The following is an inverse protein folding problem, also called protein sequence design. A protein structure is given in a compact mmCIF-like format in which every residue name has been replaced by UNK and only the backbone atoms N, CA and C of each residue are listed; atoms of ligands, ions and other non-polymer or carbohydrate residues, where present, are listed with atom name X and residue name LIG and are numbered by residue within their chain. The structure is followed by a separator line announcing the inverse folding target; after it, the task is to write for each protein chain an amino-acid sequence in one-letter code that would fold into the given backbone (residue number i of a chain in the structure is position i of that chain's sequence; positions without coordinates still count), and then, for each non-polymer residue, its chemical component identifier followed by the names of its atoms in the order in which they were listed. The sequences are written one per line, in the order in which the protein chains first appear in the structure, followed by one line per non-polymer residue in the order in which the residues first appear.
data_IF_448055927355
#
_entry.id   IF_448055927355
#
_cell.length_a   1.000
_cell.length_b   1.000
_cell.length_c   1.000
_cell.angle_alpha   90.00
_cell.angle_beta   90.00
_cell.angle_gamma   90.00
#
_symmetry.space_group_name_H-M   'P 1'
#
loop_
_entity.id
_entity.type
_entity.pdbx_description
1 polymer ?
#
# COMPACT_ATOMS: atom_id res chain seq x y z
N UNK A 1 -62.01 70.03 -5.78
CA UNK A 1 -60.90 68.96 -6.51
C UNK A 1 -61.49 69.05 -7.94
N UNK A 2 -60.96 69.11 -9.20
CA UNK A 2 -61.55 68.82 -10.28
C UNK A 2 -61.39 67.02 -10.12
N UNK A 3 -62.00 66.89 -12.06
CA UNK A 3 -62.02 65.14 -12.23
C UNK A 3 -60.64 65.37 -12.06
N UNK A 4 -60.17 66.37 -13.23
CA UNK A 4 -58.56 66.40 -13.69
C UNK A 4 -57.61 66.17 -12.90
N UNK A 5 -57.58 66.84 -11.54
CA UNK A 5 -56.70 66.84 -10.55
C UNK A 5 -56.74 65.46 -9.93
N UNK A 6 -57.60 64.51 -9.90
CA UNK A 6 -57.54 63.25 -9.45
C UNK A 6 -56.90 62.53 -10.74
N UNK A 7 -57.38 62.37 -11.75
CA UNK A 7 -56.86 61.60 -12.39
C UNK A 7 -55.24 62.36 -13.06
N UNK A 8 -54.76 63.13 -12.77
CA UNK A 8 -53.20 63.45 -12.53
C UNK A 8 -52.80 63.07 -11.63
N UNK A 9 -52.87 63.16 -10.30
CA UNK A 9 -52.53 62.50 -8.92
C UNK A 9 -52.57 61.21 -9.04
N UNK A 10 -54.04 60.08 -9.44
CA UNK A 10 -53.18 58.60 -9.63
C UNK A 10 -52.53 58.43 -11.08
N UNK A 11 -52.05 59.32 -12.48
CA UNK A 11 -51.06 59.02 -13.26
C UNK A 11 -49.87 58.89 -12.64
N UNK A 12 -50.03 60.02 -11.52
CA UNK A 12 -48.37 60.53 -10.82
C UNK A 12 -47.77 59.24 -9.98
N UNK A 13 -48.99 58.55 -9.34
CA UNK A 13 -49.05 57.26 -8.30
C UNK A 13 -48.66 56.33 -9.13
N UNK A 14 -49.36 56.13 -10.18
CA UNK A 14 -48.72 54.71 -10.85
C UNK A 14 -47.30 54.77 -11.56
N UNK A 15 -46.94 55.82 -12.04
CA UNK A 15 -45.66 56.38 -12.54
C UNK A 15 -44.74 55.84 -11.41
N UNK A 16 -44.96 57.03 -10.15
CA UNK A 16 -44.00 56.45 -9.26
C UNK A 16 -44.00 54.76 -8.61
N UNK A 17 -44.83 54.32 -8.58
CA UNK A 17 -44.86 52.62 -8.38
C UNK A 17 -44.03 51.87 -9.21
N UNK A 18 -44.54 52.24 -10.92
CA UNK A 18 -43.71 51.65 -11.76
C UNK A 18 -42.35 51.76 -12.09
N UNK A 19 -41.50 53.07 -11.39
CA UNK A 19 -40.06 53.76 -11.61
C UNK A 19 -39.70 52.46 -10.29
N UNK A 20 -40.13 52.54 -9.01
CA UNK A 20 -39.84 52.02 -8.04
C UNK A 20 -39.56 50.38 -8.45
N UNK A 21 -40.39 49.41 -8.81
CA UNK A 21 -40.97 47.96 -9.42
C UNK A 21 -39.43 47.41 -10.33
N UNK A 22 -38.65 48.79 -11.29
CA UNK A 22 -38.06 49.04 -12.37
C UNK A 22 -36.64 49.29 -11.25
N UNK A 23 -36.62 50.06 -10.60
CA UNK A 23 -35.65 50.51 -10.03
C UNK A 23 -35.00 48.83 -9.46
N UNK A 24 -36.34 48.42 -8.10
CA UNK A 24 -36.17 47.20 -7.46
C UNK A 24 -35.61 45.85 -8.63
N UNK A 25 -36.51 45.61 -9.92
CA UNK A 25 -36.13 45.05 -10.85
C UNK A 25 -34.38 45.22 -11.41
N UNK A 26 -33.81 46.16 -11.78
CA UNK A 26 -32.68 46.75 -12.51
C UNK A 26 -32.63 46.78 -13.36
N UNK A 27 -31.52 46.91 -14.10
CA UNK A 27 -31.36 46.44 -15.47
C UNK A 27 -31.02 44.94 -16.20
N UNK A 28 -31.61 44.16 -16.52
CA UNK A 28 -31.94 43.08 -17.02
C UNK A 28 -30.47 42.69 -17.79
N UNK A 29 -30.49 43.87 -18.57
CA UNK A 29 -29.20 43.89 -20.25
C UNK A 29 -27.77 43.70 -19.25
N UNK A 30 -27.66 44.15 -17.72
CA UNK A 30 -26.86 43.57 -16.36
C UNK A 30 -25.89 42.38 -16.32
N UNK A 31 -27.35 41.36 -16.34
CA UNK A 31 -26.87 40.36 -16.07
C UNK A 31 -26.06 39.36 -16.59
N UNK A 32 -24.90 38.51 -15.96
CA UNK A 32 -24.10 37.89 -16.70
C UNK A 32 -24.50 36.63 -16.79
N UNK A 33 -25.35 36.56 -16.64
CA UNK A 33 -26.68 34.88 -17.26
C UNK A 33 -26.53 34.83 -18.93
N UNK A 34 -26.96 34.42 -19.99
CA UNK A 34 -27.00 34.20 -20.87
C UNK A 34 -28.35 34.79 -21.15
N UNK A 35 -29.86 34.19 -20.23
CA UNK A 35 -30.94 34.72 -20.20
C UNK A 35 -30.88 35.65 -19.24
N UNK A 36 -31.39 36.99 -20.27
CA UNK A 36 -31.81 38.25 -20.01
C UNK A 36 -33.14 38.64 -20.03
N UNK A 37 -34.24 37.79 -20.69
CA UNK A 37 -35.79 38.58 -20.96
C UNK A 37 -36.73 38.54 -19.69
N UNK A 38 -36.01 37.79 -18.29
CA UNK A 38 -36.53 38.17 -16.90
C UNK A 38 -35.82 37.22 -15.99
N UNK A 39 -36.42 37.30 -14.52
CA UNK A 39 -35.22 37.05 -13.76
C UNK A 39 -35.55 36.05 -13.16
N UNK A 40 -36.87 35.38 -13.49
CA UNK A 40 -37.10 33.68 -13.60
C UNK A 40 -36.40 32.77 -14.49
N UNK A 41 -35.74 32.85 -15.78
CA UNK A 41 -35.21 32.50 -15.96
C UNK A 41 -33.77 32.25 -15.84
N UNK A 42 -32.96 34.22 -15.79
CA UNK A 42 -31.84 34.21 -15.11
C UNK A 42 -31.34 33.27 -14.01
N UNK A 43 -32.78 33.26 -13.18
CA UNK A 43 -32.50 32.10 -11.92
C UNK A 43 -32.12 30.79 -11.74
N UNK A 44 -33.09 30.09 -13.33
CA UNK A 44 -33.03 28.78 -13.15
C UNK A 44 -31.61 28.34 -14.25
N UNK A 45 -31.45 29.22 -14.79
CA UNK A 45 -29.94 29.01 -15.35
C UNK A 45 -28.87 28.74 -14.46
N UNK A 46 -28.85 29.56 -13.35
CA UNK A 46 -27.71 29.64 -12.73
C UNK A 46 -27.97 28.43 -11.36
N UNK A 47 -29.64 28.11 -11.42
CA UNK A 47 -29.77 26.93 -10.78
C UNK A 47 -29.34 26.09 -11.19
N UNK A 48 -29.49 25.82 -13.19
CA UNK A 48 -28.79 24.51 -13.73
C UNK A 48 -27.31 24.51 -13.68
N UNK A 49 -26.39 25.46 -13.83
CA UNK A 49 -25.48 25.77 -13.86
C UNK A 49 -24.61 25.46 -12.33
N UNK A 50 -25.13 25.48 -11.12
CA UNK A 50 -24.83 25.25 -9.89
C UNK A 50 -24.88 24.03 -9.62
N UNK A 51 -26.31 23.49 -9.72
CA UNK A 51 -26.03 21.75 -9.73
C UNK A 51 -24.92 20.76 -10.74
N UNK A 52 -24.31 22.00 -11.69
CA UNK A 52 -23.14 21.59 -12.29
C UNK A 52 -22.14 21.60 -12.15
N UNK A 53 -21.86 22.46 -11.01
CA UNK A 53 -20.44 22.80 -10.44
C UNK A 53 -20.38 22.35 -8.97
N UNK A 54 -19.12 21.59 -9.89
CA UNK A 54 -18.15 20.93 -9.04
C UNK A 54 -17.49 19.48 -9.51
N UNK A 55 -16.79 18.45 -9.01
CA UNK A 55 -16.27 17.32 -9.43
C UNK A 55 -17.75 16.34 -9.43
N UNK A 56 -17.44 15.28 -10.25
CA UNK A 56 -19.06 14.59 -10.55
C UNK A 56 -18.17 13.82 -9.98
N UNK A 57 -19.12 13.54 -8.11
CA UNK A 57 -18.80 12.07 -8.13
C UNK A 57 -19.49 11.18 -8.28
N UNK A 58 -18.69 9.73 -8.74
CA UNK A 58 -18.96 9.05 -9.07
C UNK A 58 -18.22 7.53 -8.93
N UNK A 59 -18.90 6.92 -8.16
CA UNK A 59 -18.08 5.62 -7.54
C UNK A 59 -18.40 4.42 -8.64
N UNK A 60 -18.98 4.28 -9.46
CA UNK A 60 -19.11 3.22 -10.23
C UNK A 60 -18.34 3.31 -11.60
N UNK A 61 -17.92 4.82 -11.80
CA UNK A 61 -16.89 5.27 -12.76
C UNK A 61 -15.46 4.08 -12.90
N UNK A 62 -14.92 3.88 -14.05
CA UNK A 62 -14.21 2.72 -13.95
C UNK A 62 -12.78 3.49 -14.12
N UNK A 63 -11.84 2.98 -14.24
CA UNK A 63 -10.22 3.84 -14.04
C UNK A 63 -9.90 4.53 -15.35
N UNK A 64 -9.51 5.64 -15.24
CA UNK A 64 -9.77 6.36 -16.51
C UNK A 64 -10.25 7.18 -16.32
N UNK A 65 -11.70 7.30 -15.99
CA UNK A 65 -12.22 8.78 -16.15
C UNK A 65 -12.26 9.67 -15.95
N UNK A 66 -12.37 10.58 -17.01
CA UNK A 66 -11.58 11.93 -16.69
C UNK A 66 -12.95 13.35 -16.58
N UNK A 67 -13.92 13.00 -16.33
CA UNK A 67 -14.94 14.07 -16.13
C UNK A 67 -15.94 13.72 -15.00
N UNK A 68 -15.00 12.74 -13.98
CA UNK A 68 -15.78 12.32 -12.71
C UNK A 68 -14.67 12.19 -12.32
N UNK A 69 -14.90 11.95 -10.49
CA UNK A 69 -14.54 11.32 -9.32
C UNK A 69 -14.88 10.27 -8.48
N UNK A 70 -13.99 9.41 -7.92
CA UNK A 70 -14.08 8.87 -6.59
C UNK A 70 -14.33 9.55 -5.47
N UNK A 71 -15.09 8.95 -5.21
CA UNK A 71 -15.50 9.01 -3.15
C UNK A 71 -14.45 8.78 -2.59
N UNK A 72 -13.77 9.68 -1.51
CA UNK A 72 -13.14 9.01 -0.36
C UNK A 72 -12.91 8.12 0.23
N UNK A 73 -13.93 7.05 0.28
CA UNK A 73 -14.51 5.94 0.61
C UNK A 73 -14.63 5.00 -0.30
N UNK A 74 -14.20 5.43 -1.27
CA UNK A 74 -14.30 4.59 -2.48
C UNK A 74 -13.21 4.32 -2.68
N UNK A 75 -11.56 5.34 -2.90
CA UNK A 75 -10.65 5.50 -3.17
C UNK A 75 -9.92 4.81 -2.11
N UNK A 76 -10.41 4.64 -0.55
CA UNK A 76 -9.54 3.88 0.54
C UNK A 76 -10.08 2.62 0.34
N UNK A 77 -11.14 1.87 -0.47
CA UNK A 77 -11.37 0.92 -0.47
C UNK A 77 -10.97 0.05 -1.75
N UNK A 78 -10.40 0.79 -2.96
CA UNK A 78 -9.45 0.37 -3.62
C UNK A 78 -8.14 0.06 -3.10
N UNK A 79 -7.63 1.30 -2.58
CA UNK A 79 -6.14 0.89 -1.74
C UNK A 79 -6.34 0.11 -1.42
N UNK A 80 -7.43 -0.15 -0.19
CA UNK A 80 -7.40 -1.77 1.15
C UNK A 80 -7.54 -2.89 -0.07
N UNK A 81 -8.08 -3.08 -1.18
CA UNK A 81 -8.17 -4.44 -2.27
C UNK A 81 -6.52 -4.01 -2.66
N UNK A 82 -6.10 -3.10 -3.36
CA UNK A 82 -4.81 -3.48 -3.55
C UNK A 82 -3.56 -3.80 -3.28
N UNK A 83 -3.68 -3.76 -1.92
CA UNK A 83 -2.93 -4.13 -0.60
C UNK A 83 -3.18 -5.66 -0.59
N UNK A 84 -4.34 -5.77 -0.46
CA UNK A 84 -4.70 -7.48 -0.16
C UNK A 84 -4.03 -8.22 -1.48
N UNK A 85 -4.32 -7.57 -2.39
CA UNK A 85 -3.76 -8.32 -3.94
C UNK A 85 -2.63 -8.26 -4.16
N UNK A 86 -1.92 -7.50 -3.97
CA UNK A 86 -0.67 -7.65 -3.54
C UNK A 86 -0.05 -7.96 -2.86
N UNK A 87 -0.41 -8.07 -1.56
CA UNK A 87 -0.09 -9.35 -0.17
C UNK A 87 -0.58 -10.63 -0.61
N UNK A 88 -1.68 -11.15 -1.31
CA UNK A 88 -1.68 -12.40 -1.85
C UNK A 88 -0.60 -12.66 -2.93
N UNK A 89 -0.64 -12.05 -4.18
CA UNK A 89 0.51 -11.91 -4.97
C UNK A 89 1.84 -12.59 -4.50
N UNK A 90 2.02 -11.71 -3.21
CA UNK A 90 3.66 -11.69 -3.03
C UNK A 90 3.71 -13.10 -2.37
N UNK A 91 2.62 -13.75 -1.13
CA UNK A 91 2.60 -14.61 -1.18
C UNK A 91 2.38 -15.93 -1.78
N UNK A 92 1.79 -16.24 -2.74
CA UNK A 92 1.93 -16.76 -4.18
C UNK A 92 1.29 -18.23 -3.53
N UNK A 93 0.56 -18.59 -2.85
CA UNK A 93 0.30 -19.33 -1.98
C UNK A 93 1.04 -20.09 -0.60
N UNK A 94 1.75 -19.68 -0.10
CA UNK A 94 2.61 -19.38 0.93
C UNK A 94 1.26 -19.53 2.49
N UNK A 95 1.79 -20.98 2.83
CA UNK A 95 0.65 -21.20 3.77
C UNK A 95 0.88 -20.42 5.18
N UNK A 96 -0.27 -19.61 5.57
CA UNK A 96 -0.32 -18.42 7.11
C UNK A 96 0.67 -18.63 7.25
N UNK A 97 1.83 -20.18 8.01
CA UNK A 97 2.88 -20.02 8.39
C UNK A 97 4.16 -18.94 8.39
N UNK A 98 4.24 -18.83 6.74
CA UNK A 98 4.99 -17.75 6.03
C UNK A 98 4.76 -16.71 5.62
N UNK A 99 3.40 -16.09 6.37
CA UNK A 99 2.99 -14.68 5.89
C UNK A 99 3.80 -13.45 5.95
N UNK A 100 5.21 -13.42 7.10
CA UNK A 100 5.95 -12.34 7.02
C UNK A 100 6.99 -13.14 5.85
N UNK A 101 8.26 -12.12 5.91
CA UNK A 101 9.15 -12.13 5.16
C UNK A 101 10.53 -12.56 5.92
N UNK A 102 9.88 -11.92 7.19
CA UNK A 102 10.73 -12.65 8.36
C UNK A 102 10.68 -13.82 9.10
N UNK A 103 9.97 -14.28 8.64
CA UNK A 103 9.47 -15.85 9.01
C UNK A 103 10.44 -16.50 8.34
N UNK A 104 10.39 -16.16 7.04
CA UNK A 104 11.19 -16.53 5.71
C UNK A 104 12.70 -16.72 5.92
N UNK A 105 12.93 -15.23 6.21
CA UNK A 105 14.25 -14.75 6.57
C UNK A 105 14.82 -16.15 7.90
N UNK A 106 14.25 -16.08 9.12
CA UNK A 106 14.52 -16.81 10.07
C UNK A 106 14.41 -18.41 9.55
N UNK A 107 13.63 -18.41 8.47
CA UNK A 107 13.90 -20.31 8.23
C UNK A 107 15.07 -20.69 7.02
N UNK A 108 15.55 -19.10 6.40
CA UNK A 108 16.78 -19.45 5.52
C UNK A 108 18.27 -19.47 6.48
N UNK A 109 17.96 -18.57 7.53
CA UNK A 109 19.31 -18.49 8.21
C UNK A 109 19.23 -19.98 9.23
N UNK A 110 18.19 -20.28 9.65
CA UNK A 110 18.24 -21.46 10.57
C UNK A 110 18.72 -23.01 9.67
N UNK A 111 18.04 -22.75 8.42
CA UNK A 111 18.52 -23.89 7.33
C UNK A 111 19.92 -23.36 7.33
N UNK A 112 20.17 -22.51 7.24
CA UNK A 112 22.46 -22.24 6.48
C UNK A 112 22.73 -23.03 8.53
N UNK A 113 22.08 -22.63 9.04
CA UNK A 113 23.15 -22.97 10.88
C UNK A 113 22.86 -24.54 10.51
N UNK A 114 21.79 -25.06 10.28
CA UNK A 114 21.82 -26.34 10.54
C UNK A 114 22.86 -27.02 9.15
N UNK A 115 22.71 -26.38 7.98
CA UNK A 115 23.77 -27.64 6.74
C UNK A 115 24.80 -26.63 7.35
N UNK A 116 25.44 -25.98 7.97
CA UNK A 116 26.50 -25.67 8.28
C UNK A 116 27.22 -26.99 9.72
N UNK A 117 26.14 -26.49 10.48
CA UNK A 117 26.55 -27.97 11.48
C UNK A 117 26.88 -29.22 10.76
N UNK A 118 25.68 -29.63 9.84
CA UNK A 118 26.11 -30.64 9.36
C UNK A 118 27.10 -31.06 8.88
N UNK A 119 27.46 -30.10 7.66
CA UNK A 119 28.56 -30.08 7.25
C UNK A 119 29.85 -30.03 7.81
N UNK A 120 29.91 -29.55 9.14
CA UNK A 120 30.95 -29.30 10.21
C UNK A 120 31.12 -30.68 10.91
N UNK A 121 29.73 -31.51 11.46
CA UNK A 121 30.07 -32.97 11.92
C UNK A 121 30.50 -34.27 11.17
N UNK A 122 30.37 -33.63 9.59
CA UNK A 122 30.51 -34.56 8.66
C UNK A 122 32.24 -34.54 8.35
N UNK A 123 32.64 -32.97 8.14
CA UNK A 123 33.99 -33.08 7.86
C UNK A 123 34.80 -33.81 9.17
N UNK A 124 34.18 -33.80 10.38
CA UNK A 124 35.17 -34.50 11.78
C UNK A 124 35.04 -35.76 11.84
N UNK A 125 34.14 -36.82 10.27
CA UNK A 125 34.55 -37.83 10.56
C UNK A 125 35.90 -38.43 9.82
N UNK A 126 36.31 -39.69 10.50
CA UNK A 126 37.33 -39.80 9.43
C UNK A 126 37.28 -40.20 8.27
N UNK A 127 38.14 -40.25 7.39
CA UNK A 127 37.48 -40.27 5.77
C UNK A 127 37.93 -41.70 5.55
N UNK A 128 37.88 -42.91 4.45
CA UNK A 128 38.49 -43.65 3.94
C UNK A 128 38.70 -43.80 2.37
N UNK A 129 37.70 -42.54 1.98
CA UNK A 129 38.28 -42.33 0.61
C UNK A 129 38.95 -41.23 -0.17
N UNK A 130 39.77 -40.93 1.23
CA UNK A 130 40.23 -40.05 0.24
C UNK A 130 41.45 -39.56 1.89
N UNK A 131 42.80 -39.26 1.65
CA UNK A 131 43.63 -38.64 2.50
C UNK A 131 43.30 -37.76 3.67
N UNK A 132 43.14 -37.31 4.93
CA UNK A 132 42.44 -36.93 5.52
C UNK A 132 43.76 -36.06 6.69
N UNK A 133 43.91 -34.53 6.71
CA UNK A 133 45.27 -33.67 7.58
C UNK A 133 44.29 -33.83 8.60
N UNK A 134 44.51 -34.67 9.73
CA UNK A 134 44.31 -34.29 11.08
C UNK A 134 45.56 -33.88 12.12
N UNK A 135 44.88 -32.88 12.89
CA UNK A 135 45.97 -32.62 14.13
C UNK A 135 46.62 -34.13 14.80
N UNK A 136 47.57 -33.93 15.88
CA UNK A 136 47.66 -35.06 16.74
C UNK A 136 46.82 -35.61 17.47
N UNK A 137 46.42 -34.62 18.02
CA UNK A 137 44.94 -34.83 18.80
C UNK A 137 43.23 -35.37 18.04
N UNK A 138 43.61 -35.12 17.17
CA UNK A 138 42.04 -35.25 16.60
C UNK A 138 42.62 -36.67 16.33
N UNK A 139 43.86 -37.09 15.67
CA UNK A 139 44.36 -38.69 15.07
C UNK A 139 44.15 -40.00 16.06
N UNK A 140 44.83 -39.09 17.34
CA UNK A 140 44.54 -39.99 18.29
C UNK A 140 42.96 -40.45 19.00
N UNK A 141 42.10 -38.96 19.16
CA UNK A 141 40.99 -39.14 19.30
C UNK A 141 40.12 -40.65 18.32
N UNK A 142 40.55 -40.14 17.05
CA UNK A 142 40.19 -41.15 16.06
C UNK A 142 40.87 -42.75 16.48
N UNK A 143 41.50 -42.32 16.11
CA UNK A 143 42.58 -43.72 16.44
C UNK A 143 42.19 -44.67 17.82
N UNK A 144 41.21 -44.02 18.90
CA UNK A 144 40.93 -44.50 19.96
C UNK A 144 39.24 -45.33 19.72
N UNK A 145 38.79 -43.92 19.09
CA UNK A 145 37.39 -44.38 18.77
C UNK A 145 37.35 -45.60 18.03
N UNK A 146 38.08 -46.08 17.23
CA UNK A 146 38.21 -46.88 15.96
C UNK A 146 38.89 -48.42 16.57
N UNK A 147 38.84 -47.99 18.03
CA UNK A 147 39.62 -49.25 18.69
C UNK A 147 41.19 -49.71 18.38
N UNK A 148 41.97 -48.98 17.42
CA UNK A 148 43.43 -49.28 17.01
C UNK A 148 44.73 -48.71 18.38
N UNK A 149 43.84 -47.68 19.21
CA UNK A 149 45.06 -47.38 20.32
C UNK A 149 45.39 -46.22 20.22
N UNK A 150 46.78 -46.12 20.70
CA UNK A 150 47.81 -44.54 20.70
C UNK A 150 48.61 -45.11 19.41
N UNK A 151 48.52 -44.21 18.52
CA UNK A 151 49.18 -44.45 17.15
C UNK A 151 50.58 -44.32 17.14
N UNK A 152 50.85 -43.46 18.45
CA UNK A 152 52.18 -43.07 18.32
C UNK A 152 52.79 -43.82 19.58
N UNK A 153 52.34 -45.16 20.01
CA UNK A 153 52.95 -45.66 21.15
C UNK A 153 54.12 -45.97 21.14
N UNK A 154 55.43 -46.28 22.17
CA UNK A 154 56.67 -46.54 21.13
C UNK A 154 56.96 -47.54 22.05
N UNK A 155 55.94 -48.82 20.90
CA UNK A 155 56.11 -50.59 21.53
C UNK A 155 57.55 -50.62 21.50
N UNK A 156 58.78 -50.35 21.04
CA UNK A 156 59.83 -50.81 21.12
C UNK A 156 60.40 -50.12 22.55
N UNK A 157 60.60 -49.33 23.25
CA UNK A 157 60.68 -48.51 24.80
C UNK A 157 59.68 -49.76 25.32
N UNK A 158 57.95 -50.19 25.42
CA UNK A 158 58.02 -50.86 25.75
C UNK A 158 58.55 -52.61 26.13
N UNK A 159 58.86 -52.66 24.54
CA UNK A 159 60.00 -54.01 24.67
C UNK A 159 61.11 -54.40 25.05
N UNK A 160 61.78 -53.13 25.41
CA UNK A 160 62.89 -52.84 25.74
C UNK A 160 62.74 -53.12 27.43
N UNK A 161 62.07 -51.99 27.91
CA UNK A 161 61.62 -52.46 29.25
C UNK A 161 61.24 -53.86 29.97
N UNK A 162 60.58 -54.65 29.37
CA UNK A 162 60.15 -55.66 29.69
C UNK A 162 61.11 -57.04 29.36
N UNK A 163 62.08 -56.64 28.95
CA UNK A 163 63.21 -57.96 28.32
C UNK A 163 64.37 -57.42 29.55
N UNK A 164 64.58 -56.66 30.74
CA UNK A 164 65.59 -56.12 31.17
C UNK A 164 65.49 -56.33 32.82
#
# INVERSE_FOLDING_TARGET
MSLDIKLKVLSEAIGADVKALKNSQGDLTSLSTTAKANLVAAINELYTLLGSAGAKIDDTAGTGATSVTWSADKSVDYVATAIATLKDSLLDGAGAAYDTFKELQDLIVGDQTALTALADSVAKRVRFDSPQTLSAVERAQACANIGVGDPEHDFLADYVAAKA
#
